data_IF_699792356026
#
_entry.id   IF_699792356026
#
_cell.length_a   1.000
_cell.length_b   1.000
_cell.length_c   1.000
_cell.angle_alpha   90.00
_cell.angle_beta   90.00
_cell.angle_gamma   90.00
#
_symmetry.space_group_name_H-M   'P 1'
#
loop_
_entity.id
_entity.type
_entity.pdbx_description
1 polymer ?
#
# COMPACT_ATOMS: atom_id res chain seq x y z
N UNK A 1 0.56 -13.93 15.34
CA UNK A 1 -0.10 -14.48 14.21
C UNK A 1 -1.30 -14.66 13.84
N UNK A 2 -1.39 -15.38 12.30
CA UNK A 2 -2.98 -14.85 12.45
C UNK A 2 -3.84 -15.74 12.90
N UNK A 3 -5.10 -15.09 13.49
CA UNK A 3 -6.21 -15.98 14.23
C UNK A 3 -7.67 -15.48 13.66
N UNK A 4 -8.32 -17.10 13.29
CA UNK A 4 -9.79 -17.07 12.72
C UNK A 4 -10.81 -17.01 13.59
N UNK A 5 -10.15 -16.29 14.79
CA UNK A 5 -11.47 -16.08 16.04
C UNK A 5 -11.49 -14.75 15.86
N UNK A 6 -12.49 -14.20 15.86
CA UNK A 6 -12.45 -12.45 15.58
C UNK A 6 -12.02 -12.02 17.11
N UNK A 7 -11.33 -10.89 16.41
CA UNK A 7 -10.92 -10.02 17.57
C UNK A 7 -11.10 -8.61 17.62
N UNK A 8 -12.27 -8.07 17.94
CA UNK A 8 -12.59 -6.56 17.60
C UNK A 8 -13.23 -6.49 16.14
N UNK A 9 -13.98 -7.66 16.09
CA UNK A 9 -14.92 -7.96 14.75
C UNK A 9 -14.12 -8.37 13.37
N UNK A 10 -12.70 -8.50 13.62
CA UNK A 10 -11.89 -8.81 12.56
C UNK A 10 -11.24 -10.13 12.96
N UNK A 11 -11.27 -11.34 11.83
CA UNK A 11 -10.07 -12.18 11.91
C UNK A 11 -9.28 -12.33 10.91
N UNK A 12 -8.28 -13.27 10.65
CA UNK A 12 -7.42 -13.50 9.99
C UNK A 12 -6.54 -14.65 9.32
N UNK A 13 -6.62 -14.99 8.35
CA UNK A 13 -6.00 -16.65 8.41
C UNK A 13 -4.65 -15.90 7.11
N UNK A 14 -3.79 -16.77 7.14
CA UNK A 14 -2.19 -16.66 6.06
C UNK A 14 -2.75 -17.59 4.48
N UNK A 15 -3.07 -17.35 3.86
CA UNK A 15 -2.53 -17.97 2.33
C UNK A 15 -1.19 -18.19 1.96
N UNK A 16 -0.74 -19.34 1.42
CA UNK A 16 0.82 -19.09 0.95
C UNK A 16 0.13 -19.53 -0.82
N UNK A 17 0.72 -18.87 -1.79
CA UNK A 17 0.61 -19.10 -3.22
C UNK A 17 1.02 -20.35 -3.41
N UNK A 18 0.46 -21.62 -3.83
CA UNK A 18 1.29 -22.19 -4.07
C UNK A 18 2.23 -22.71 -5.42
N UNK A 19 1.97 -21.71 -6.54
CA UNK A 19 3.01 -21.12 -7.75
C UNK A 19 4.14 -20.42 -7.10
N UNK A 20 3.92 -19.67 -6.37
CA UNK A 20 4.89 -18.53 -5.99
C UNK A 20 6.04 -18.61 -4.97
N UNK A 21 5.27 -19.41 -3.99
CA UNK A 21 5.61 -20.19 -2.27
C UNK A 21 5.26 -18.20 -1.77
N UNK A 22 4.29 -17.16 -2.33
CA UNK A 22 4.32 -16.02 -1.70
C UNK A 22 3.22 -16.21 -0.35
N UNK A 23 3.63 -15.90 0.58
CA UNK A 23 2.44 -15.46 2.06
C UNK A 23 2.02 -14.41 1.82
N UNK A 24 -0.12 -14.54 1.92
CA UNK A 24 -0.57 -13.52 2.35
C UNK A 24 -1.51 -13.53 3.00
N UNK A 25 -1.57 -12.36 4.09
CA UNK A 25 -2.18 -12.29 5.34
C UNK A 25 -3.92 -11.84 4.80
N UNK A 26 -4.88 -12.60 4.69
CA UNK A 26 -6.18 -12.19 4.80
C UNK A 26 -7.05 -11.71 6.39
N UNK A 27 -7.32 -10.60 5.98
CA UNK A 27 -8.00 -9.93 7.29
C UNK A 27 -9.90 -10.13 6.75
N UNK A 28 -10.96 -10.15 7.16
CA UNK A 28 -12.05 -9.48 6.94
C UNK A 28 -13.04 -9.82 7.66
N UNK A 29 -13.91 -9.17 7.94
CA UNK A 29 -14.81 -8.55 9.02
C UNK A 29 -15.53 -10.27 9.27
N UNK A 30 -15.69 -10.26 10.83
CA UNK A 30 -16.96 -11.09 11.09
C UNK A 30 -18.14 -10.69 11.65
N UNK A 31 -19.29 -11.29 11.36
CA UNK A 31 -20.39 -10.76 12.02
C UNK A 31 -20.29 -10.97 13.67
N UNK A 32 -20.76 -10.41 14.42
CA UNK A 32 -20.85 -10.78 15.76
C UNK A 32 -22.12 -12.06 16.17
N UNK A 33 -22.53 -12.70 15.24
CA UNK A 33 -23.76 -13.42 15.84
C UNK A 33 -23.47 -14.56 15.42
N UNK A 34 -22.14 -14.89 14.12
CA UNK A 34 -20.95 -16.03 13.82
C UNK A 34 -20.21 -16.91 15.54
N UNK A 35 -20.44 -15.90 16.49
CA UNK A 35 -19.25 -15.88 17.22
C UNK A 35 -19.35 -17.00 18.66
N UNK A 36 -20.25 -17.92 17.89
CA UNK A 36 -19.71 -19.40 19.25
C UNK A 36 -19.49 -20.55 19.00
N UNK A 37 -19.34 -20.74 17.59
CA UNK A 37 -19.09 -22.28 17.91
C UNK A 37 -19.24 -22.94 16.25
N UNK A 38 -18.20 -22.12 15.38
CA UNK A 38 -18.30 -22.76 14.32
C UNK A 38 -16.71 -22.04 13.68
N UNK A 39 -15.44 -23.01 13.06
CA UNK A 39 -14.84 -22.60 12.14
C UNK A 39 -14.77 -21.53 11.52
N UNK A 40 -14.54 -20.05 11.18
CA UNK A 40 -14.76 -19.47 10.21
C UNK A 40 -14.51 -20.20 8.90
N UNK A 41 -15.70 -20.16 8.18
CA UNK A 41 -15.54 -20.58 6.50
C UNK A 41 -14.56 -19.31 5.81
N UNK A 42 -13.59 -19.45 5.80
CA UNK A 42 -11.96 -18.67 5.41
C UNK A 42 -12.20 -18.00 3.91
N UNK A 43 -12.99 -18.48 3.45
CA UNK A 43 -13.57 -18.36 1.98
C UNK A 43 -15.16 -18.12 1.36
N UNK A 44 -15.74 -17.96 2.35
CA UNK A 44 -17.04 -17.43 2.22
C UNK A 44 -17.06 -16.53 1.25
N UNK A 45 -17.70 -16.54 0.36
CA UNK A 45 -18.11 -15.15 -0.80
C UNK A 45 -18.75 -14.20 -0.15
N UNK A 46 -18.13 -12.50 -0.47
CA UNK A 46 -18.87 -11.99 -0.02
C UNK A 46 -19.89 -11.38 -0.97
N UNK A 47 -20.67 -10.20 -0.48
CA UNK A 47 -21.77 -9.61 -1.08
C UNK A 47 -22.10 -10.06 -2.27
N UNK A 48 -23.49 -10.80 -2.79
CA UNK A 48 -23.68 -10.91 -3.94
C UNK A 48 -24.53 -9.23 -4.57
N UNK A 49 -24.56 -8.10 -3.61
CA UNK A 49 -25.26 -7.18 -3.72
C UNK A 49 -24.61 -5.71 -3.72
N UNK A 50 -23.95 -5.86 -2.48
CA UNK A 50 -23.25 -4.41 -1.67
C UNK A 50 -21.72 -5.02 -2.60
N UNK A 51 -20.90 -3.90 -3.07
CA UNK A 51 -20.01 -3.63 -3.15
C UNK A 51 -19.18 -3.73 -2.16
N UNK A 52 -18.06 -5.00 -1.79
CA UNK A 52 -17.17 -4.96 -0.39
C UNK A 52 -15.72 -4.58 -1.33
N UNK A 53 -14.94 -3.59 -1.09
CA UNK A 53 -14.03 -3.13 -1.36
C UNK A 53 -12.52 -4.02 -1.20
N UNK A 54 -11.52 -4.52 -1.68
CA UNK A 54 -10.23 -5.59 -1.34
C UNK A 54 -9.16 -4.58 -1.75
N UNK A 55 -8.52 -4.56 -0.06
CA UNK A 55 -7.24 -3.65 -0.04
C UNK A 55 -6.00 -4.44 -0.17
N UNK A 56 -5.25 -4.27 -0.83
CA UNK A 56 -4.27 -5.24 -1.35
C UNK A 56 -2.99 -4.65 -0.85
N UNK A 57 -2.61 -4.56 0.61
CA UNK A 57 -1.52 -3.43 1.24
C UNK A 57 0.15 -4.17 1.56
N UNK A 58 0.42 -3.61 0.88
CA UNK A 58 2.18 -3.32 0.96
C UNK A 58 2.45 -2.62 2.44
N UNK A 59 3.20 -3.39 2.95
CA UNK A 59 3.80 -3.12 4.58
C UNK A 59 5.38 -2.22 4.13
N UNK A 60 5.13 -0.82 4.51
CA UNK A 60 6.90 -0.46 5.00
C UNK A 60 7.89 -1.14 5.54
N UNK A 61 9.30 -0.40 5.58
CA UNK A 61 9.93 -1.20 5.88
C UNK A 61 11.36 -1.26 5.28
N UNK A 62 11.49 0.17 4.42
CA UNK A 62 12.33 0.48 3.52
C UNK A 62 12.77 -0.68 2.37
N UNK A 63 12.19 -1.28 1.91
CA UNK A 63 12.44 -2.68 1.24
C UNK A 63 13.55 -3.78 1.97
N UNK A 64 13.43 -3.57 3.33
CA UNK A 64 14.42 -4.24 3.89
C UNK A 64 13.46 -4.51 5.72
N UNK A 65 13.10 -4.27 5.79
CA UNK A 65 12.05 -4.29 7.15
C UNK A 65 10.87 -5.39 7.11
N UNK A 66 10.31 -5.64 8.11
CA UNK A 66 9.16 -6.24 8.44
C UNK A 66 8.39 -7.10 7.56
N UNK A 67 6.95 -7.40 7.76
CA UNK A 67 6.67 -8.46 7.56
C UNK A 67 4.82 -8.16 7.52
N UNK A 68 4.40 -9.45 6.40
CA UNK A 68 3.03 -8.84 6.70
C UNK A 68 2.60 -9.63 8.36
N UNK A 69 3.33 -9.80 9.32
CA UNK A 69 2.74 -10.40 10.46
C UNK A 69 3.46 -9.76 11.56
N UNK A 70 4.28 -8.58 11.07
CA UNK A 70 4.54 -7.57 12.19
C UNK A 70 3.62 -7.09 12.86
N UNK A 71 3.42 -7.02 14.06
CA UNK A 71 2.48 -6.35 14.84
C UNK A 71 2.08 -4.83 14.50
N UNK A 72 2.60 -4.33 14.02
CA UNK A 72 2.11 -2.69 13.77
C UNK A 72 1.51 -2.46 12.89
N UNK A 73 2.01 -3.79 11.26
CA UNK A 73 1.20 -4.01 10.40
C UNK A 73 -0.17 -4.86 10.27
N UNK A 74 0.10 -5.82 11.02
CA UNK A 74 -1.29 -6.65 11.34
C UNK A 74 -2.21 -5.59 12.50
N UNK A 75 -1.77 -4.78 13.00
CA UNK A 75 -2.66 -4.13 13.96
C UNK A 75 -3.54 -2.73 12.89
N UNK A 76 -2.50 -2.19 11.75
CA UNK A 76 -2.75 -1.19 10.72
C UNK A 76 -4.11 -2.05 9.67
N UNK A 77 -3.78 -2.83 8.91
CA UNK A 77 -5.08 -3.82 8.57
C UNK A 77 -5.82 -3.85 9.38
N UNK A 78 -5.97 -4.45 10.28
CA UNK A 78 -7.44 -4.75 10.96
C UNK A 78 -7.92 -3.71 11.35
N UNK A 79 -7.18 -2.11 11.47
CA UNK A 79 -7.89 -1.02 11.63
C UNK A 79 -8.74 -0.70 10.04
N UNK A 80 -7.73 -0.65 8.94
CA UNK A 80 -8.66 -0.60 7.57
C UNK A 80 -9.63 -1.40 7.53
N UNK A 81 -9.51 -2.80 8.14
CA UNK A 81 -10.90 -3.46 7.65
C UNK A 81 -12.23 -3.05 8.21
N UNK A 82 -11.87 -2.23 9.81
CA UNK A 82 -12.68 -2.21 10.50
C UNK A 82 -13.34 -0.95 10.11
N UNK A 83 -12.99 -0.15 9.97
CA UNK A 83 -13.09 1.69 8.67
C UNK A 83 -13.42 1.69 7.78
N UNK A 84 -13.01 0.67 6.92
CA UNK A 84 -13.45 1.09 5.47
C UNK A 84 -14.69 -0.06 4.95
N UNK A 85 -15.11 -1.07 6.02
CA UNK A 85 -15.47 -2.18 5.74
C UNK A 85 -15.21 -3.10 5.00
N UNK A 86 -13.77 -3.28 4.19
CA UNK A 86 -13.03 -3.98 3.36
C UNK A 86 -12.69 -5.35 3.83
N UNK A 87 -12.38 -6.10 2.71
CA UNK A 87 -10.76 -6.81 2.80
C UNK A 87 -9.53 -6.82 2.98
N UNK A 88 -8.61 -6.65 3.70
CA UNK A 88 -7.42 -6.50 3.21
C UNK A 88 -6.54 -7.78 2.81
N UNK A 89 -5.44 -7.55 1.93
CA UNK A 89 -4.44 -8.83 2.18
C UNK A 89 -3.42 -8.27 2.03
N UNK A 90 -2.70 -8.41 3.34
CA UNK A 90 -1.13 -7.80 3.23
C UNK A 90 -0.15 -8.62 2.60
N UNK A 91 0.36 -8.60 1.82
CA UNK A 91 1.17 -9.27 1.00
C UNK A 91 2.68 -9.07 2.01
N UNK A 92 3.16 -10.02 1.70
CA UNK A 92 4.58 -10.77 2.72
C UNK A 92 5.82 -10.72 1.81
N UNK A 93 5.95 -9.49 0.81
CA UNK A 93 6.87 -9.64 0.15
C UNK A 93 8.46 -9.64 0.22
N UNK A 94 9.02 -10.09 -0.82
CA UNK A 94 10.40 -10.34 -0.89
C UNK A 94 11.69 -9.16 -0.08
N UNK A 95 12.29 -8.91 0.39
CA UNK A 95 12.74 -8.01 0.79
C UNK A 95 14.18 -8.11 0.28
N UNK A 96 14.97 -6.63 0.51
CA UNK A 96 16.58 -6.50 0.13
C UNK A 96 16.89 -6.73 1.73
N UNK A 97 18.48 -6.69 1.10
CA UNK A 97 19.00 -6.76 0.20
C UNK A 97 19.64 -8.22 -0.83
N UNK A 98 18.82 -9.16 0.08
CA UNK A 98 19.07 -10.69 -0.44
C UNK A 98 17.83 -10.96 -1.80
N UNK A 99 17.15 -10.10 -1.75
CA UNK A 99 15.58 -10.20 -2.92
C UNK A 99 15.89 -8.52 -3.53
N UNK A 100 16.66 -8.39 -3.90
CA UNK A 100 16.35 -6.52 -4.76
C UNK A 100 15.53 -6.68 -5.74
N UNK A 101 15.19 -5.46 -6.47
CA UNK A 101 14.65 -5.09 -7.37
C UNK A 101 14.79 -6.59 -8.39
N UNK A 102 14.02 -6.85 -9.27
CA UNK A 102 12.45 -5.94 -9.02
C UNK A 102 11.44 -7.00 -8.32
N UNK A 103 11.76 -7.87 -7.55
CA UNK A 103 10.98 -9.00 -6.67
C UNK A 103 10.35 -8.46 -5.68
N UNK A 104 10.10 -7.79 -5.14
CA UNK A 104 9.16 -6.77 -4.26
C UNK A 104 7.79 -6.10 -5.04
N UNK A 105 8.42 -6.21 -6.35
CA UNK A 105 7.07 -5.55 -7.65
C UNK A 105 6.66 -7.23 -7.64
N UNK A 106 7.47 -7.72 -8.21
CA UNK A 106 6.90 -9.03 -9.23
C UNK A 106 6.10 -10.09 -8.12
N UNK A 107 6.20 -9.87 -6.53
CA UNK A 107 5.83 -10.21 -5.64
C UNK A 107 3.77 -9.30 -5.31
N UNK A 108 4.06 -8.68 -5.70
CA UNK A 108 3.06 -7.72 -5.40
C UNK A 108 1.96 -7.45 -6.61
N UNK A 109 2.63 -8.24 -7.84
CA UNK A 109 2.25 -8.14 -9.32
C UNK A 109 1.03 -9.86 -9.08
N UNK A 110 2.09 -10.77 -8.64
CA UNK A 110 1.64 -12.33 -8.26
C UNK A 110 0.08 -11.47 -7.21
N UNK A 111 0.60 -10.88 -6.07
CA UNK A 111 -0.59 -11.09 -4.86
C UNK A 111 -1.88 -10.22 -5.73
N UNK A 112 -1.52 -8.80 -6.19
CA UNK A 112 -2.79 -8.58 -7.59
C UNK A 112 -3.29 -9.84 -8.47
N UNK A 113 -2.86 -10.25 -8.98
CA UNK A 113 -3.61 -11.66 -9.94
C UNK A 113 -4.15 -12.39 -9.23
N UNK A 114 -3.45 -13.02 -8.27
CA UNK A 114 -4.11 -13.76 -6.52
C UNK A 114 -5.39 -13.29 -6.28
N UNK A 115 -5.51 -11.85 -6.02
CA UNK A 115 -6.54 -11.51 -5.39
C UNK A 115 -7.87 -11.26 -6.61
N UNK A 116 -7.28 -10.92 -7.46
CA UNK A 116 -8.32 -11.01 -8.99
C UNK A 116 -8.95 -12.28 -9.14
N UNK A 117 -8.05 -13.26 -8.76
CA UNK A 117 -8.83 -14.15 -9.60
C UNK A 117 -9.80 -15.10 -8.55
N UNK A 118 -10.29 -14.81 -6.95
CA UNK A 118 -10.69 -15.22 -6.19
C UNK A 118 -12.22 -14.74 -6.65
N UNK A 119 -13.00 -16.22 -6.70
CA UNK A 119 -14.22 -15.93 -6.94
C UNK A 119 -15.13 -15.92 -5.26
N UNK A 120 -15.02 -15.97 -4.06
CA UNK A 120 -15.29 -15.61 -3.38
C UNK A 120 -14.96 -13.70 -2.85
N UNK A 121 -13.79 -13.58 -3.43
CA UNK A 121 -13.78 -12.01 -3.54
C UNK A 121 -14.46 -11.11 -4.31
N UNK A 122 -15.33 -11.31 -5.08
CA UNK A 122 -16.43 -10.98 -6.07
C UNK A 122 -17.31 -10.58 -5.25
N UNK A 123 -17.64 -9.23 -5.32
CA UNK A 123 -18.94 -8.72 -4.63
C UNK A 123 -19.49 -7.81 -6.15
N UNK A 124 -20.39 -6.85 -5.20
CA UNK A 124 -21.78 -5.79 -6.17
C UNK A 124 -22.46 -7.08 -6.89
N UNK A 125 -23.35 -6.32 -7.90
CA UNK A 125 -24.33 -6.46 -8.78
C UNK A 125 -23.43 -7.41 -9.94
N UNK A 126 -22.38 -6.82 -10.00
CA UNK A 126 -20.96 -7.06 -11.48
C UNK A 126 -19.87 -8.21 -11.03
N UNK A 127 -20.39 -8.85 -9.61
CA UNK A 127 -19.64 -9.54 -9.41
C UNK A 127 -18.29 -9.61 -9.84
N UNK A 128 -17.42 -8.51 -9.96
CA UNK A 128 -15.58 -8.14 -9.64
C UNK A 128 -14.91 -8.32 -8.28
N UNK A 129 -13.90 -7.98 -8.51
CA UNK A 129 -12.99 -8.11 -7.41
C UNK A 129 -12.85 -6.28 -7.45
N UNK A 130 -12.99 -5.79 -6.28
CA UNK A 130 -13.37 -4.13 -6.16
C UNK A 130 -11.88 -3.49 -5.69
N UNK A 131 -10.92 -4.37 -6.34
CA UNK A 131 -9.48 -3.44 -5.77
C UNK A 131 -9.18 -1.84 -5.68
N UNK A 132 -8.50 -2.36 -4.34
CA UNK A 132 -7.68 -0.99 -3.74
C UNK A 132 -6.08 -1.50 -4.13
N UNK A 133 -4.91 -0.73 -4.24
CA UNK A 133 -3.75 -0.81 -3.86
C UNK A 133 -3.04 -0.31 -3.00
N UNK A 134 -2.98 -0.17 -1.91
CA UNK A 134 -2.30 0.61 -0.73
C UNK A 134 -0.79 0.05 -0.15
N UNK A 135 -0.19 1.23 0.69
CA UNK A 135 1.11 0.88 1.16
C UNK A 135 1.34 2.25 1.78
N UNK A 136 2.47 2.17 2.93
CA UNK A 136 3.41 3.46 3.75
C UNK A 136 4.59 2.82 3.17
N UNK A 137 5.45 3.85 2.99
CA UNK A 137 6.99 4.13 2.70
C UNK A 137 7.71 3.54 1.67
N UNK A 138 8.32 2.00 1.51
CA UNK A 138 8.17 1.10 0.51
C UNK A 138 7.40 0.66 -0.11
N UNK A 139 6.15 0.23 0.72
CA UNK A 139 4.69 -0.23 0.04
C UNK A 139 3.76 0.84 -0.47
N UNK A 140 4.57 1.79 -0.56
CA UNK A 140 3.44 3.01 -0.98
C UNK A 140 4.33 2.85 -2.72
N UNK A 141 5.84 2.79 -2.53
CA UNK A 141 6.35 2.78 -3.83
C UNK A 141 5.76 1.20 -4.44
N UNK A 142 5.88 0.59 -3.61
CA UNK A 142 5.57 -1.32 -4.32
C UNK A 142 3.89 -1.11 -4.85
N UNK A 143 3.28 -0.22 -4.73
CA UNK A 143 1.61 0.34 -4.54
C UNK A 143 1.67 0.79 -6.08
N UNK A 144 2.48 1.97 -6.67
CA UNK A 144 2.62 2.61 -7.46
C UNK A 144 2.76 1.81 -8.61
N UNK A 145 4.06 0.96 -8.53
CA UNK A 145 4.51 0.22 -9.57
C UNK A 145 3.80 -0.82 -9.89
N UNK A 146 3.05 -1.57 -9.34
CA UNK A 146 1.65 -2.62 -9.33
C UNK A 146 0.78 -2.08 -9.70
N UNK A 147 0.59 -1.02 -9.68
CA UNK A 147 -0.33 0.20 -10.65
C UNK A 147 -0.20 0.34 -11.76
N UNK A 148 1.31 0.47 -12.01
CA UNK A 148 1.36 0.92 -13.35
C UNK A 148 1.66 -0.23 -14.25
N UNK A 149 1.99 -1.62 -13.60
CA UNK A 149 1.85 -2.55 -14.31
C UNK A 149 0.32 -3.40 -14.69
N UNK A 150 -0.79 -3.03 -13.64
CA UNK A 150 -1.98 -3.04 -13.92
C UNK A 150 -2.38 -2.92 -15.19
N UNK A 151 -2.06 -1.48 -15.21
CA UNK A 151 -2.77 -0.07 -16.17
C UNK A 151 -2.65 -0.73 -17.57
N UNK A 152 -1.07 -1.41 -17.63
CA UNK A 152 -0.33 -2.12 -18.86
C UNK A 152 -1.45 -3.01 -19.38
N UNK A 153 -1.44 -4.05 -18.38
CA UNK A 153 -1.93 -4.95 -18.81
C UNK A 153 -3.37 -5.23 -18.65
N UNK A 154 -4.16 -4.15 -18.90
CA UNK A 154 -5.60 -3.70 -18.67
C UNK A 154 -6.15 -4.59 -17.35
N UNK A 155 -5.76 -4.42 -16.41
CA UNK A 155 -6.11 -5.12 -14.81
C UNK A 155 -6.32 -4.04 -14.15
N UNK A 156 -7.70 -3.85 -14.14
CA UNK A 156 -8.56 -2.66 -13.10
C UNK A 156 -7.98 -2.77 -12.02
N UNK A 157 -7.73 -1.21 -11.75
CA UNK A 157 -7.38 -1.38 -10.09
C UNK A 157 -8.40 -0.54 -9.88
N UNK A 158 -9.43 0.00 -9.14
CA UNK A 158 -10.19 0.98 -8.70
C UNK A 158 -9.67 2.18 -7.96
N UNK A 159 -8.35 2.45 -6.98
CA UNK A 159 -6.99 3.02 -6.38
C UNK A 159 -6.18 2.76 -5.88
N UNK A 160 -5.67 3.82 -5.90
CA UNK A 160 -4.29 3.69 -5.13
C UNK A 160 -4.55 4.52 -3.65
N UNK A 161 -3.53 4.11 -2.26
CA UNK A 161 -3.36 4.60 -1.23
C UNK A 161 -2.34 4.78 -0.56
N UNK A 162 -1.33 6.02 -0.90
CA UNK A 162 0.19 5.91 -0.53
C UNK A 162 0.29 6.32 0.43
N UNK A 163 0.69 6.32 1.39
CA UNK A 163 1.06 6.40 2.75
C UNK A 163 2.92 6.86 3.15
N UNK A 164 3.18 8.34 3.02
CA UNK A 164 4.19 8.67 2.82
C UNK A 164 5.35 8.12 2.10
N UNK A 165 5.31 8.05 0.66
CA UNK A 165 5.52 6.79 0.39
C UNK A 165 7.12 7.34 -0.54
N UNK A 166 7.90 5.90 -0.62
CA UNK A 166 9.32 5.59 -0.45
C UNK A 166 10.26 6.52 -1.92
N UNK A 167 9.98 7.42 -2.45
CA UNK A 167 10.82 8.10 -3.70
C UNK A 167 12.01 8.65 -3.31
N UNK A 168 12.72 9.07 -4.23
CA UNK A 168 14.05 9.57 -4.03
C UNK A 168 14.43 10.06 -5.59
N UNK A 169 15.79 10.39 -5.50
CA UNK A 169 16.68 10.90 -6.39
C UNK A 169 17.97 11.15 -6.56
N UNK A 170 18.68 11.43 -7.79
CA UNK A 170 20.13 11.26 -7.45
C UNK A 170 20.69 13.22 -5.93
N UNK A 171 19.81 13.94 -7.05
CA UNK A 171 19.74 15.27 -6.27
C UNK A 171 19.16 15.26 -5.04
N UNK A 172 19.74 16.03 -3.85
CA UNK A 172 19.28 16.34 -2.73
C UNK A 172 18.52 17.67 -2.40
N UNK A 173 16.96 17.13 -2.40
CA UNK A 173 15.55 18.22 -2.42
C UNK A 173 15.83 19.48 -0.83
N UNK A 174 15.60 20.30 -0.32
CA UNK A 174 15.12 21.28 0.72
C UNK A 174 14.90 20.64 2.13
N UNK A 175 13.65 20.03 1.44
CA UNK A 175 13.73 18.89 2.61
C UNK A 175 14.77 18.15 3.20
N UNK A 176 15.36 17.19 2.40
CA UNK A 176 16.60 16.26 2.54
C UNK A 176 17.30 16.82 3.48
N UNK A 177 17.68 18.18 3.61
CA UNK A 177 18.72 18.89 3.60
C UNK A 177 18.35 19.29 4.90
N UNK A 178 17.31 20.06 4.96
CA UNK A 178 16.63 20.46 6.68
C UNK A 178 16.58 19.73 7.74
N UNK A 179 15.62 18.05 7.58
CA UNK A 179 15.32 17.28 8.12
C UNK A 179 15.93 16.30 8.34
N UNK A 180 16.99 16.29 8.05
CA UNK A 180 18.23 15.38 7.96
C UNK A 180 18.93 14.92 9.54
N UNK A 181 18.46 13.59 10.29
CA UNK A 181 18.22 13.01 11.73
C UNK A 181 17.47 13.87 12.74
N UNK A 182 16.81 14.68 12.13
CA UNK A 182 15.76 15.22 13.13
C UNK A 182 14.18 15.07 13.46
N UNK A 183 14.24 14.21 12.52
CA UNK A 183 13.15 13.27 13.03
C UNK A 183 12.90 11.88 12.09
N UNK A 184 13.84 11.10 13.00
CA UNK A 184 14.01 9.83 13.08
C UNK A 184 14.74 8.74 11.94
N UNK A 185 14.60 9.90 11.16
CA UNK A 185 15.49 9.23 9.81
C UNK A 185 16.06 10.11 9.12
N UNK A 186 17.33 9.63 8.49
CA UNK A 186 18.58 10.02 7.99
C UNK A 186 19.07 9.93 6.24
N UNK A 187 19.82 10.86 5.96
CA UNK A 187 19.98 10.53 4.40
C UNK A 187 20.99 9.40 4.16
N UNK A 188 21.68 9.18 5.46
CA UNK A 188 22.54 8.22 5.36
C UNK A 188 21.81 6.84 5.32
N UNK A 189 20.88 6.55 6.06
CA UNK A 189 20.14 5.37 6.10
C UNK A 189 19.10 5.23 4.47
N UNK A 190 18.83 6.14 4.17
CA UNK A 190 17.60 6.13 2.87
C UNK A 190 18.60 6.17 1.54
N UNK A 191 20.08 6.83 1.70
CA UNK A 191 21.25 6.04 0.73
C UNK A 191 21.34 4.09 0.73
N UNK A 192 21.36 3.85 2.19
CA UNK A 192 22.07 2.59 2.48
C UNK A 192 20.58 1.75 1.85
N UNK A 193 19.56 2.24 2.12
CA UNK A 193 18.13 1.26 1.63
C UNK A 193 17.97 1.32 -0.25
N UNK A 194 18.34 2.84 -0.18
CA UNK A 194 17.95 2.52 -2.03
C UNK A 194 19.62 1.65 -2.75
N UNK A 195 20.51 1.92 -2.31
CA UNK A 195 21.50 1.08 -2.60
C UNK A 195 21.38 -0.58 -2.09
N UNK A 196 20.43 -0.82 -0.91
CA UNK A 196 20.34 -2.55 -1.12
C UNK A 196 18.79 -3.05 -1.97
N UNK A 197 18.20 -2.15 -2.21
CA UNK A 197 17.31 -2.59 -3.10
C UNK A 197 17.33 -2.12 -4.86
N UNK A 198 17.89 -1.32 -5.32
CA UNK A 198 18.32 -0.92 -6.41
C UNK A 198 19.64 -2.24 -7.10
N UNK A 199 19.17 -2.77 -8.30
CA UNK A 199 20.30 -3.32 -9.10
C UNK A 199 21.59 -2.87 -8.67
N UNK A 200 22.34 -3.45 -8.53
CA UNK A 200 23.97 -3.54 -8.30
C UNK A 200 24.78 -2.49 -9.32
N UNK A 201 25.49 -1.04 -9.28
CA UNK A 201 26.15 -0.78 -9.94
C UNK A 201 25.01 1.05 -10.26
N UNK A 202 23.41 0.93 -10.07
CA UNK A 202 22.39 1.49 -10.14
C UNK A 202 22.44 2.84 -9.59
N UNK A 203 22.06 3.86 -9.61
CA UNK A 203 21.87 5.10 -8.96
C UNK A 203 20.09 5.22 -8.82
N UNK A 204 19.94 6.67 -7.93
CA UNK A 204 18.75 6.61 -7.13
C UNK A 204 17.87 7.34 -8.71
N UNK A 205 18.30 7.77 -9.67
CA UNK A 205 17.34 8.09 -10.99
C UNK A 205 16.94 6.84 -11.55
N UNK A 206 16.97 5.80 -10.85
CA UNK A 206 16.51 4.12 -11.54
C UNK A 206 14.89 4.48 -11.02
N UNK A 207 14.48 3.94 -12.26
CA UNK A 207 12.20 4.36 -12.14
C UNK A 207 12.45 3.79 -11.09
N UNK A 208 12.41 2.93 -10.40
CA UNK A 208 12.11 2.13 -9.18
C UNK A 208 12.34 3.16 -7.75
N UNK A 209 13.10 4.15 -7.93
CA UNK A 209 13.28 4.69 -6.92
C UNK A 209 12.88 6.65 -7.36
N UNK A 210 12.88 6.82 -8.65
CA UNK A 210 12.09 7.94 -8.98
C UNK A 210 11.62 7.98 -10.24
N UNK A 211 10.15 7.86 -9.87
CA UNK A 211 9.26 7.18 -11.44
C UNK A 211 9.10 8.45 -12.34
N UNK A 212 9.20 9.77 -12.02
CA UNK A 212 8.93 10.78 -13.00
C UNK A 212 10.89 11.39 -12.76
N UNK A 213 11.71 10.67 -12.39
CA UNK A 213 13.01 11.58 -12.82
C UNK A 213 13.22 11.23 -14.60
N UNK A 214 14.46 11.77 -14.57
CA UNK A 214 15.29 11.32 -16.09
C UNK A 214 14.70 10.37 -17.02
N UNK A 215 15.16 9.38 -16.39
CA UNK A 215 14.97 7.94 -16.69
C UNK A 215 13.49 7.41 -16.35
N UNK A 216 12.62 8.33 -15.79
CA UNK A 216 11.31 7.44 -15.54
C UNK A 216 10.40 7.58 -17.00
N UNK A 217 9.57 6.62 -17.17
CA UNK A 217 8.16 6.75 -18.06
C UNK A 217 6.95 7.57 -18.42
N UNK A 218 6.60 8.09 -18.82
CA UNK A 218 5.46 8.83 -18.45
C UNK A 218 4.23 8.25 -18.69
N UNK A 219 3.26 8.52 -17.42
CA UNK A 219 2.01 7.71 -17.39
C UNK A 219 0.80 8.61 -18.37
N UNK A 220 1.15 9.47 -19.34
CA UNK A 220 0.36 10.28 -20.17
C UNK A 220 -0.30 8.97 -21.19
N UNK A 221 -2.08 9.06 -20.76
CA UNK A 221 -2.74 8.27 -22.23
C UNK A 221 -2.94 6.68 -20.95
N UNK A 222 -2.31 6.60 -19.81
CA UNK A 222 -2.19 5.55 -19.40
C UNK A 222 -3.61 5.44 -18.41
N UNK A 223 -4.56 5.05 -18.46
CA UNK A 223 -5.36 4.30 -17.33
C UNK A 223 -5.53 3.85 -16.20
N UNK A 224 -4.43 5.33 -15.85
CA UNK A 224 -3.91 4.80 -13.81
C UNK A 224 -4.90 5.61 -13.41
N UNK A 225 -5.14 4.18 -11.95
CA UNK A 225 -6.06 4.63 -10.92
C UNK A 225 -6.18 5.75 -10.39
N UNK A 226 -6.86 6.37 -9.79
CA UNK A 226 -6.86 7.55 -8.89
C UNK A 226 -6.23 7.37 -7.73
N UNK A 227 -5.47 8.59 -7.00
CA UNK A 227 -4.59 7.99 -6.01
C UNK A 227 -4.86 8.73 -5.10
N UNK A 228 -4.76 8.60 -3.96
CA UNK A 228 -4.79 9.01 -2.32
C UNK A 228 -3.07 9.45 -2.26
N UNK A 229 -2.63 10.58 -1.98
CA UNK A 229 -1.26 10.65 -1.40
C UNK A 229 -1.33 11.43 -0.39
N UNK A 230 -0.56 10.74 0.46
CA UNK A 230 -0.48 11.30 2.06
C UNK A 230 0.62 11.96 2.40
N UNK A 231 1.56 12.78 2.61
CA UNK A 231 2.74 13.30 2.87
C UNK A 231 2.27 13.57 4.48
N UNK A 232 3.40 13.41 4.89
CA UNK A 232 3.98 14.24 6.08
C UNK A 232 5.16 15.29 6.13
N UNK A 233 4.35 15.99 6.42
CA UNK A 233 5.44 17.13 6.79
C UNK A 233 6.41 17.85 7.45
N UNK A 234 6.76 16.68 8.54
CA UNK A 234 7.92 16.12 8.87
C UNK A 234 8.96 14.93 8.24
N UNK A 235 8.57 14.67 7.37
CA UNK A 235 9.47 13.55 6.59
C UNK A 235 10.37 14.21 5.60
N UNK A 236 11.57 13.78 5.77
CA UNK A 236 12.88 14.58 5.11
C UNK A 236 12.51 14.19 3.58
N UNK A 237 12.40 13.29 3.06
CA UNK A 237 11.64 12.75 1.61
C UNK A 237 10.13 13.64 0.93
N UNK A 238 9.81 14.32 1.83
CA UNK A 238 8.46 15.40 1.62
C UNK A 238 8.43 15.73 0.28
N UNK A 239 9.63 16.28 0.00
CA UNK A 239 10.07 17.08 -1.36
C UNK A 239 9.43 16.27 -2.95
N UNK A 240 10.27 14.83 -2.44
CA UNK A 240 10.16 13.74 -3.16
C UNK A 240 8.83 13.21 -3.49
N UNK A 241 7.85 13.18 -2.40
CA UNK A 241 6.64 13.02 -2.46
C UNK A 241 5.39 13.84 -3.41
N UNK A 242 5.62 15.25 -2.70
CA UNK A 242 4.81 16.33 -3.25
C UNK A 242 5.39 16.59 -5.19
N UNK A 243 6.82 15.64 -5.20
CA UNK A 243 7.04 15.89 -6.44
C UNK A 243 6.58 15.11 -7.25
N UNK A 244 6.41 13.84 -6.85
CA UNK A 244 5.15 12.35 -7.08
C UNK A 244 4.49 13.20 -7.83
N UNK A 245 3.45 13.72 -6.45
CA UNK A 245 2.00 14.44 -7.18
C UNK A 245 1.90 15.01 -7.90
N UNK A 246 2.78 16.07 -8.45
CA UNK A 246 3.27 17.37 -9.30
C UNK A 246 3.27 15.97 -10.94
N UNK A 247 3.98 14.84 -10.71
CA UNK A 247 4.26 14.31 -11.82
C UNK A 247 2.62 13.46 -12.00
N UNK A 248 2.09 12.61 -11.18
CA UNK A 248 0.66 12.62 -11.93
C UNK A 248 -0.09 13.73 -12.42
N UNK A 249 -0.31 15.03 -11.67
CA UNK A 249 -1.06 15.91 -12.09
C UNK A 249 -0.62 16.67 -13.86
N UNK A 250 0.61 16.17 -13.77
CA UNK A 250 1.45 16.70 -15.14
C UNK A 250 0.75 15.83 -16.40
N UNK A 251 0.32 13.96 -16.00
CA UNK A 251 0.00 13.73 -16.95
C UNK A 251 -1.45 13.43 -16.94
N UNK A 252 -2.13 14.23 -16.49
CA UNK A 252 -3.61 14.14 -15.91
C UNK A 252 -4.36 13.43 -15.26
N UNK A 253 -3.69 12.19 -14.54
CA UNK A 253 -3.85 11.51 -13.14
C UNK A 253 -4.53 12.31 -12.26
N UNK A 254 -5.50 11.38 -11.56
CA UNK A 254 -6.46 12.06 -10.62
C UNK A 254 -5.91 11.81 -9.80
N UNK A 255 -5.47 12.89 -8.85
CA UNK A 255 -4.85 13.00 -7.74
C UNK A 255 -5.29 13.62 -6.10
N UNK A 256 -5.68 13.03 -5.35
CA UNK A 256 -5.59 13.85 -3.93
C UNK A 256 -4.46 13.63 -2.77
N UNK A 257 -4.24 15.10 -2.72
CA UNK A 257 -2.92 15.28 -1.49
C UNK A 257 -3.47 15.61 -0.43
N UNK A 258 -3.15 14.63 0.93
CA UNK A 258 -3.15 14.78 2.25
C UNK A 258 -1.90 15.11 2.78
N UNK A 259 -1.57 16.58 2.67
CA UNK A 259 -0.31 16.91 3.47
C UNK A 259 -0.18 17.35 4.64
N UNK A 260 0.35 16.85 5.71
CA UNK A 260 0.08 17.35 7.06
C UNK A 260 1.26 17.58 7.87
N UNK A 261 1.09 18.81 7.86
CA UNK A 261 2.41 19.57 8.31
C UNK A 261 3.31 18.98 9.03
N UNK A 262 2.76 18.86 10.58
CA UNK A 262 3.13 18.30 12.27
C UNK A 262 3.39 16.79 11.86
N UNK A 263 2.35 15.98 10.66
CA UNK A 263 2.93 14.35 10.79
C UNK A 263 4.63 14.46 10.54
N UNK A 264 4.98 13.09 11.49
CA UNK A 264 6.32 12.53 11.32
C UNK A 264 5.67 11.20 10.69
N UNK A 265 6.92 10.25 10.13
CA UNK A 265 6.84 8.74 9.79
C UNK A 265 5.85 7.87 11.12
N UNK A 266 5.15 7.11 10.32
CA UNK A 266 4.61 6.04 11.34
C UNK A 266 3.34 6.76 11.96
N UNK A 267 3.01 8.01 12.06
CA UNK A 267 2.37 8.45 12.94
C UNK A 267 0.81 7.89 12.91
N UNK A 268 0.43 7.36 11.78
CA UNK A 268 -0.58 6.27 11.65
C UNK A 268 -0.57 4.50 12.58
N UNK A 269 0.25 4.58 13.21
CA UNK A 269 0.61 3.19 14.22
C UNK A 269 -0.15 3.29 15.52
N UNK A 270 -0.42 4.10 15.71
CA UNK A 270 -0.87 5.07 16.89
C UNK A 270 -2.40 5.74 17.12
N UNK A 271 -3.08 5.20 17.16
CA UNK A 271 -4.27 5.83 17.35
C UNK A 271 -4.59 7.32 18.20
N UNK A 272 -3.39 7.71 18.40
CA UNK A 272 -3.31 9.12 19.57
C UNK A 272 -3.08 10.39 18.88
N UNK A 273 -3.20 10.47 17.52
CA UNK A 273 -3.43 11.98 17.00
C UNK A 273 -4.04 12.38 16.41
N UNK A 274 -4.38 13.80 16.14
CA UNK A 274 -5.73 14.09 15.30
C UNK A 274 -4.63 13.61 13.60
N UNK A 275 -3.60 13.40 13.19
CA UNK A 275 -3.71 13.08 11.78
C UNK A 275 -3.54 11.60 11.45
N UNK A 276 -3.72 11.14 12.49
CA UNK A 276 -4.54 9.19 12.05
C UNK A 276 -5.87 9.04 11.83
N UNK A 277 -6.59 10.41 12.82
CA UNK A 277 -8.03 10.40 12.57
C UNK A 277 -8.56 11.12 11.50
N UNK A 278 -7.73 12.11 11.26
CA UNK A 278 -7.70 12.53 9.92
C UNK A 278 -7.40 11.79 8.71
N UNK A 279 -6.55 10.98 8.81
CA UNK A 279 -6.00 10.11 8.08
C UNK A 279 -6.90 9.11 7.26
N UNK A 280 -7.60 8.25 8.47
CA UNK A 280 -8.73 6.90 8.54
C UNK A 280 -9.75 7.59 7.91
N UNK A 281 -10.25 8.63 8.09
CA UNK A 281 -11.74 9.48 7.46
C UNK A 281 -11.50 9.96 6.34
N UNK A 282 -10.07 10.12 5.63
CA UNK A 282 -10.01 10.08 4.10
C UNK A 282 -9.54 8.74 3.27
N UNK A 283 -8.86 7.81 3.91
CA UNK A 283 -9.38 6.59 3.78
C UNK A 283 -10.38 6.04 3.17
N UNK A 284 -11.42 6.38 3.76
CA UNK A 284 -13.30 6.14 4.16
C UNK A 284 -13.41 6.89 3.33
N UNK A 285 -13.29 7.87 2.89
CA UNK A 285 -14.23 8.83 1.75
C UNK A 285 -13.67 8.37 0.47
N UNK A 286 -12.13 8.38 0.20
CA UNK A 286 -11.63 7.48 -0.97
C UNK A 286 -11.98 6.41 -1.42
N UNK A 287 -11.99 5.56 -0.45
CA UNK A 287 -12.89 3.90 -1.00
C UNK A 287 -14.14 4.10 -1.25
N UNK A 288 -14.93 5.01 0.00
CA UNK A 288 -16.23 5.04 -0.37
C UNK A 288 -17.01 5.93 -1.69
N UNK A 289 -16.10 6.74 -2.07
CA UNK A 289 -16.49 7.50 -3.41
C UNK A 289 -16.66 6.43 -4.21
N UNK A 290 -16.22 5.73 -4.51
CA UNK A 290 -16.41 4.68 -5.65
C UNK A 290 -17.37 3.76 -5.90
N UNK A 291 -18.01 3.43 -4.42
CA UNK A 291 -19.23 2.56 -4.29
C UNK A 291 -20.26 3.02 -3.98
N UNK A 292 -20.92 4.36 -4.52
CA UNK A 292 -22.21 4.53 -4.60
C UNK A 292 -22.45 5.37 -6.16
#
# INVERSE_FOLDING_TARGET
>A
PANINPVDGVFSFDHVDGATGLLNRVYQPSSRIESRWRIVDLEKPLSATEVVPVIVFFHGGSFTHSSANSAIYDTFCRRLVNVCKAVVVSVDYRRSPEHRYPCAYDDGWAALKWVKSRTWLQSGKDSKVHVYLAGDSSGGNIAHNVAVMAAEAGVEVLGNILLHPMFGGQSRTESEKRLDGKYFVTLQDRDWYWRAYLPEGEDRDHPACNPFGPRGRTLDGLEFPKSLIVVAGLDLIQDWQLAYVKGLEKCGQQVKLLYLDKATIGFYFLPNNDHFYCLMNEIKGFINSDLN
#
